data_IF_543270783210
#
_entry.id   IF_543270783210
#
_cell.length_a   1.000
_cell.length_b   1.000
_cell.length_c   1.000
_cell.angle_alpha   90.00
_cell.angle_beta   90.00
_cell.angle_gamma   90.00
#
_symmetry.space_group_name_H-M   'P 1'
#
loop_
_entity.id
_entity.type
_entity.pdbx_description
1 polymer ?
#
# COMPACT_ATOMS: atom_id res chain seq x y z
N UNK A 1 1.46 -67.97 13.32
CA UNK A 1 2.02 -67.02 11.73
C UNK A 1 1.51 -66.02 12.79
N UNK A 2 2.97 -65.06 12.72
CA UNK A 2 2.92 -63.60 14.15
C UNK A 2 2.54 -63.06 12.98
N UNK A 3 1.44 -62.27 12.72
CA UNK A 3 1.15 -60.89 11.99
C UNK A 3 1.61 -59.67 12.88
N UNK A 4 2.70 -59.17 11.91
CA UNK A 4 3.54 -57.82 12.12
C UNK A 4 2.41 -56.64 11.57
N UNK A 5 2.11 -55.43 12.86
CA UNK A 5 1.52 -54.85 12.68
C UNK A 5 2.40 -53.30 12.14
N UNK A 6 2.24 -53.10 10.36
CA UNK A 6 3.16 -52.02 10.22
C UNK A 6 1.94 -50.36 10.86
N UNK A 7 3.00 -49.68 11.98
CA UNK A 7 2.46 -48.58 11.99
C UNK A 7 3.24 -47.54 10.53
N UNK A 8 2.05 -47.06 9.99
CA UNK A 8 2.34 -46.21 9.35
C UNK A 8 2.14 -44.62 9.88
N UNK A 9 3.13 -44.00 10.51
CA UNK A 9 3.32 -42.47 10.45
C UNK A 9 2.73 -41.71 9.55
N UNK A 10 1.90 -41.45 9.21
CA UNK A 10 1.62 -40.28 8.53
C UNK A 10 2.00 -38.72 9.28
N UNK A 11 2.96 -38.46 8.20
CA UNK A 11 3.87 -36.96 8.54
C UNK A 11 2.70 -36.42 7.71
N UNK A 12 1.89 -35.56 8.56
CA UNK A 12 0.82 -34.85 8.11
C UNK A 12 2.43 -33.06 7.89
N UNK A 13 2.36 -32.65 6.53
CA UNK A 13 3.00 -31.42 6.43
C UNK A 13 2.27 -29.72 6.66
N UNK A 14 3.22 -29.64 8.45
CA UNK A 14 2.75 -28.60 8.96
C UNK A 14 2.47 -27.49 8.04
N UNK A 15 1.26 -26.77 7.84
CA UNK A 15 1.02 -26.20 7.23
C UNK A 15 1.56 -24.81 8.02
N UNK A 16 2.59 -23.77 7.16
CA UNK A 16 3.09 -23.14 7.39
C UNK A 16 1.84 -21.53 8.08
N UNK A 17 1.83 -21.36 9.02
CA UNK A 17 0.79 -19.91 9.13
C UNK A 17 0.87 -18.99 7.98
N UNK A 18 -0.09 -18.34 7.76
CA UNK A 18 -0.45 -16.99 6.68
C UNK A 18 0.04 -16.02 7.42
N UNK A 19 1.48 -15.37 6.83
CA UNK A 19 2.21 -14.21 7.58
C UNK A 19 0.98 -13.25 7.57
N UNK A 20 0.89 -12.75 9.11
CA UNK A 20 0.59 -11.53 9.57
C UNK A 20 0.44 -10.26 8.72
N UNK A 21 -1.03 -10.30 8.72
CA UNK A 21 -1.11 -8.60 8.08
C UNK A 21 -1.41 -7.06 8.41
N UNK A 22 -0.83 -6.42 8.64
CA UNK A 22 -1.24 -5.36 8.77
C UNK A 22 -2.46 -4.82 8.84
N UNK A 23 -3.69 -3.68 8.90
CA UNK A 23 -4.66 -3.24 8.53
C UNK A 23 -4.73 -1.98 8.78
N UNK A 24 -5.05 -0.75 7.92
CA UNK A 24 -5.34 0.65 8.39
C UNK A 24 -6.45 0.58 9.22
N UNK A 25 -5.97 2.13 10.09
CA UNK A 25 -6.86 2.66 10.91
C UNK A 25 -7.64 3.33 10.57
N UNK A 26 -7.51 4.02 9.36
CA UNK A 26 -7.95 5.23 8.63
C UNK A 26 -9.21 4.63 7.53
N UNK A 27 -9.77 5.16 7.11
CA UNK A 27 -10.60 5.14 5.55
C UNK A 27 -9.76 5.89 4.39
N UNK A 28 -9.65 4.75 3.79
CA UNK A 28 -8.78 5.78 2.39
C UNK A 28 -9.18 7.39 2.13
N UNK A 29 -10.53 7.67 1.96
CA UNK A 29 -10.98 8.64 1.56
C UNK A 29 -10.57 9.82 2.64
N UNK A 30 -10.55 9.36 3.93
CA UNK A 30 -10.21 10.26 4.89
C UNK A 30 -8.78 10.78 4.97
N UNK A 31 -7.78 9.25 4.55
CA UNK A 31 -6.29 9.45 4.40
C UNK A 31 -6.46 10.83 3.50
N UNK A 32 -6.71 10.58 2.02
CA UNK A 32 -6.02 11.20 1.38
C UNK A 32 -6.86 12.92 1.55
N UNK A 33 -7.98 12.89 2.05
CA UNK A 33 -8.67 14.65 2.01
C UNK A 33 -7.30 14.59 3.27
N UNK A 34 -7.36 14.16 4.08
CA UNK A 34 -5.97 15.30 5.18
C UNK A 34 -4.38 15.03 3.88
N UNK A 35 -3.74 14.46 3.45
CA UNK A 35 -3.07 14.51 2.22
C UNK A 35 -3.11 15.72 1.77
N UNK A 36 -4.58 15.83 1.13
CA UNK A 36 -4.67 17.20 0.07
C UNK A 36 -4.93 18.00 0.93
N UNK A 37 -5.49 18.22 1.91
CA UNK A 37 -5.49 19.45 2.71
C UNK A 37 -4.16 20.42 2.98
N UNK A 38 -3.22 19.25 3.68
CA UNK A 38 -2.00 19.57 3.86
C UNK A 38 -0.77 20.08 2.99
N UNK A 39 -1.02 19.35 1.33
CA UNK A 39 -0.58 20.11 0.29
C UNK A 39 -0.94 21.02 -0.15
N UNK A 40 -2.73 21.51 0.39
CA UNK A 40 -3.32 22.95 -0.12
C UNK A 40 -4.01 22.38 -1.47
N UNK A 41 -4.02 20.79 -1.94
CA UNK A 41 -4.65 21.01 -3.42
C UNK A 41 -6.41 20.57 -2.75
N UNK A 42 -7.61 21.28 -3.26
CA UNK A 42 -8.73 21.34 -3.65
C UNK A 42 -8.99 19.90 -4.51
N UNK A 43 -9.55 19.08 -3.86
CA UNK A 43 -10.08 17.82 -4.69
C UNK A 43 -11.35 17.61 -5.35
N UNK A 44 -11.11 17.48 -6.57
CA UNK A 44 -12.50 17.55 -7.98
C UNK A 44 -13.61 16.45 -6.83
N UNK A 45 -14.62 16.70 -6.23
CA UNK A 45 -15.69 16.14 -5.85
C UNK A 45 -16.19 14.62 -6.76
N UNK A 46 -15.92 15.41 -8.33
CA UNK A 46 -16.47 14.63 -9.62
C UNK A 46 -15.78 13.57 -10.09
N UNK A 47 -14.21 13.58 -9.35
CA UNK A 47 -13.48 12.77 -9.69
C UNK A 47 -13.59 10.84 -8.50
N UNK A 48 -13.74 9.87 -8.98
CA UNK A 48 -13.28 8.89 -8.60
C UNK A 48 -11.84 8.81 -7.66
N UNK A 49 -12.15 8.29 -6.61
CA UNK A 49 -11.06 8.24 -5.68
C UNK A 49 -10.00 6.90 -6.34
N UNK A 50 -8.73 6.47 -6.05
CA UNK A 50 -8.00 5.76 -6.59
C UNK A 50 -8.24 4.60 -5.95
N UNK A 51 -8.12 3.09 -6.23
CA UNK A 51 -8.65 2.07 -5.83
C UNK A 51 -7.49 1.49 -4.30
N UNK A 52 -7.69 1.40 -3.29
CA UNK A 52 -6.42 0.68 -2.58
C UNK A 52 -6.67 -0.45 -2.51
N UNK A 53 -5.05 -1.28 -2.80
CA UNK A 53 -5.60 -3.00 -2.82
C UNK A 53 -4.17 -3.21 -1.83
N UNK A 54 -4.48 -4.23 -0.96
CA UNK A 54 -3.64 -4.56 -0.21
C UNK A 54 -3.10 -5.66 -0.58
N UNK A 55 -2.09 -5.66 -0.43
CA UNK A 55 -0.93 -7.31 -1.21
C UNK A 55 -1.58 -8.68 -0.72
N UNK A 56 -1.99 -8.81 0.46
CA UNK A 56 -2.62 -9.73 0.65
C UNK A 56 -4.17 -10.00 0.38
N UNK A 57 -4.76 -9.30 -0.56
CA UNK A 57 -6.08 -9.30 -0.88
C UNK A 57 -6.25 -9.45 -2.88
N UNK A 58 -5.23 -9.93 -3.42
CA UNK A 58 -4.65 -9.69 -4.83
C UNK A 58 -3.43 -10.85 -4.96
N UNK A 59 -3.85 -11.37 -6.23
CA UNK A 59 -2.09 -12.06 -6.55
C UNK A 59 -1.47 -11.26 -7.15
N UNK A 60 0.10 -11.26 -6.97
CA UNK A 60 1.00 -10.41 -7.35
C UNK A 60 1.30 -10.46 -9.50
N UNK A 61 0.53 -11.43 -9.78
CA UNK A 61 0.00 -11.18 -10.89
C UNK A 61 -0.70 -10.24 -11.43
N UNK A 62 -1.60 -9.41 -11.04
CA UNK A 62 -2.13 -8.56 -10.81
C UNK A 62 -1.46 -6.91 -10.67
N UNK A 63 -0.78 -7.20 -9.61
CA UNK A 63 -0.04 -6.14 -9.64
C UNK A 63 0.90 -5.81 -10.71
N UNK A 64 1.61 -7.33 -11.07
CA UNK A 64 2.99 -6.89 -12.61
C UNK A 64 2.14 -6.54 -13.78
N UNK A 65 0.95 -7.12 -13.54
CA UNK A 65 0.30 -6.52 -14.85
C UNK A 65 -0.02 -5.24 -14.95
N UNK A 66 -0.43 -4.98 -13.90
CA UNK A 66 -0.86 -2.81 -14.02
C UNK A 66 0.16 -2.10 -13.76
N UNK A 67 1.29 -2.85 -12.56
CA UNK A 67 2.36 -2.00 -12.55
C UNK A 67 3.61 -1.54 -13.57
N UNK A 68 3.36 -3.08 -14.60
CA UNK A 68 4.05 -3.51 -16.13
C UNK A 68 5.30 -2.33 -16.11
N UNK A 69 4.49 -1.47 -17.02
CA UNK A 69 5.07 0.09 -17.65
C UNK A 69 5.74 0.61 -16.75
N UNK A 70 5.22 1.49 -15.61
CA UNK A 70 6.13 1.68 -14.94
C UNK A 70 7.38 1.00 -13.87
N UNK A 71 7.14 -0.15 -14.08
CA UNK A 71 8.78 -0.92 -13.39
C UNK A 71 9.52 -1.29 -14.82
N UNK A 72 9.33 -0.40 -15.78
CA UNK A 72 9.93 -1.26 -17.21
C UNK A 72 10.14 -1.90 -17.30
N UNK A 73 9.44 -3.00 -16.98
CA UNK A 73 9.56 -4.86 -17.68
C UNK A 73 10.67 -5.52 -16.18
N UNK A 74 10.73 -4.49 -14.89
CA UNK A 74 11.12 -5.37 -13.92
C UNK A 74 10.69 -6.22 -13.16
N UNK A 75 10.69 -7.96 -13.35
CA UNK A 75 10.04 -8.71 -12.48
C UNK A 75 10.27 -9.02 -11.22
N UNK A 76 8.86 -8.65 -10.50
CA UNK A 76 8.84 -8.57 -8.85
C UNK A 76 7.90 -9.55 -8.69
N UNK A 77 8.76 -10.88 -7.73
CA UNK A 77 8.25 -11.48 -6.79
C UNK A 77 6.88 -11.32 -5.82
N UNK A 78 6.67 -9.87 -5.40
CA UNK A 78 6.11 -9.09 -4.17
C UNK A 78 5.34 -7.78 -5.06
N UNK A 79 4.11 -7.80 -4.15
CA UNK A 79 3.58 -6.26 -4.54
C UNK A 79 4.74 -4.89 -3.75
N UNK A 80 5.07 -4.13 -4.66
CA UNK A 80 5.49 -2.74 -3.62
C UNK A 80 4.64 -1.47 -3.58
N UNK A 81 4.62 -1.28 -2.01
CA UNK A 81 3.96 0.42 -2.20
C UNK A 81 3.99 1.07 -3.76
N UNK A 82 2.95 1.21 -4.30
CA UNK A 82 2.74 1.67 -5.38
C UNK A 82 1.75 2.67 -5.90
N UNK A 83 1.99 3.35 -6.48
CA UNK A 83 0.56 4.09 -7.31
C UNK A 83 1.07 4.05 -8.73
N UNK A 84 -0.26 3.43 -9.12
CA UNK A 84 0.13 2.95 -10.46
C UNK A 84 -1.24 3.93 -11.41
N UNK A 85 -0.18 4.87 -12.26
CA UNK A 85 -0.76 5.97 -12.87
C UNK A 85 -1.88 5.03 -14.00
N UNK A 86 -1.24 4.52 -14.77
CA UNK A 86 -2.01 3.40 -16.23
C UNK A 86 -3.72 3.22 -15.59
N UNK A 87 -3.63 2.34 -14.34
CA UNK A 87 -5.12 2.14 -13.90
C UNK A 87 -5.87 2.91 -12.35
N UNK A 88 -5.06 4.24 -12.00
CA UNK A 88 -5.45 4.45 -11.70
C UNK A 88 -5.44 3.97 -10.10
N UNK A 89 -4.76 3.07 -9.57
CA UNK A 89 -4.70 1.77 -8.18
C UNK A 89 -3.68 2.41 -7.66
N UNK A 90 -3.82 2.36 -6.34
CA UNK A 90 -2.89 2.45 -5.16
C UNK A 90 -2.54 0.58 -4.62
N UNK A 91 -1.16 -0.04 -4.93
CA UNK A 91 -0.93 -0.99 -4.23
C UNK A 91 -0.18 -1.13 -2.71
N UNK A 92 -0.39 -1.61 -2.48
CA UNK A 92 -0.06 -1.40 -0.86
C UNK A 92 0.68 -3.22 0.15
N UNK A 93 2.17 -3.01 0.35
CA UNK A 93 2.36 -4.58 1.17
C UNK A 93 2.26 -4.36 2.58
N UNK A 94 1.27 -4.91 2.43
CA UNK A 94 0.33 -5.43 4.20
C UNK A 94 1.44 -6.16 5.06
N UNK A 95 2.27 -6.69 4.97
CA UNK A 95 3.11 -7.77 5.85
C UNK A 95 3.16 -7.17 6.80
N UNK A 96 2.77 -7.59 7.96
CA UNK A 96 2.88 -6.92 9.23
C UNK A 96 4.77 -6.38 9.51
N UNK A 97 5.37 -7.94 9.19
CA UNK A 97 6.85 -7.13 9.76
C UNK A 97 7.52 -6.21 8.89
N UNK A 98 6.41 -4.89 8.05
CA UNK A 98 7.39 -4.26 7.22
C UNK A 98 6.90 -3.04 8.33
N UNK A 99 6.25 -3.00 9.20
CA UNK A 99 5.90 -1.62 9.55
C UNK A 99 6.64 -1.70 11.46
N UNK A 100 6.71 -2.35 11.89
CA UNK A 100 6.95 -2.77 13.10
C UNK A 100 8.90 -2.03 13.48
N UNK A 101 9.24 -2.08 13.04
CA UNK A 101 10.71 -1.96 12.88
C UNK A 101 11.04 -0.17 12.93
N UNK A 102 10.31 0.52 12.29
CA UNK A 102 10.65 2.27 12.16
C UNK A 102 9.61 3.07 12.62
N UNK A 103 8.15 2.21 13.63
CA UNK A 103 7.02 3.33 14.20
C UNK A 103 6.37 3.42 12.80
N UNK A 104 6.50 2.83 11.55
CA UNK A 104 5.75 3.27 10.64
C UNK A 104 4.34 2.25 10.37
N UNK A 105 3.62 2.79 10.33
CA UNK A 105 1.98 2.23 10.14
C UNK A 105 1.67 1.97 8.90
N UNK A 106 0.47 1.41 8.22
CA UNK A 106 -0.03 1.14 6.96
C UNK A 106 -0.74 2.04 6.54
N UNK A 107 -1.11 2.78 7.06
CA UNK A 107 -1.60 4.34 7.21
C UNK A 107 -0.13 5.72 6.39
N UNK A 108 0.43 5.21 7.24
CA UNK A 108 1.85 6.34 6.40
C UNK A 108 2.03 5.72 4.66
N UNK A 109 2.05 4.40 4.45
CA UNK A 109 2.32 3.48 3.09
C UNK A 109 1.27 3.88 2.14
N UNK A 110 -0.34 4.36 3.06
CA UNK A 110 -1.33 4.74 2.08
C UNK A 110 -0.94 6.04 1.94
N UNK A 111 -0.58 7.11 2.83
CA UNK A 111 -0.50 8.44 2.56
C UNK A 111 0.64 8.47 1.93
N UNK A 112 2.08 8.13 1.57
CA UNK A 112 2.96 8.38 0.92
C UNK A 112 2.32 8.18 -0.45
N UNK A 113 1.56 7.13 -1.58
CA UNK A 113 1.18 6.45 -2.24
C UNK A 113 0.03 8.09 -2.68
N UNK A 114 -1.15 8.39 -1.67
CA UNK A 114 -1.70 9.53 -1.92
C UNK A 114 -0.93 10.70 -2.17
N UNK A 115 0.00 10.83 -1.51
CA UNK A 115 1.62 12.12 -2.19
C UNK A 115 1.66 11.85 -3.62
N UNK A 116 1.76 10.83 -4.04
CA UNK A 116 2.28 10.21 -5.95
C UNK A 116 0.92 11.01 -6.77
N UNK A 117 -0.61 10.02 -5.90
CA UNK A 117 -2.24 10.56 -6.95
C UNK A 117 -1.70 12.16 -6.90
N UNK A 118 -1.36 12.60 -5.74
CA UNK A 118 -1.88 14.21 -5.66
C UNK A 118 -1.34 14.87 -6.72
N UNK A 119 0.31 14.40 -6.65
CA UNK A 119 1.04 15.26 -7.76
C UNK A 119 1.04 14.90 -8.71
N UNK A 120 0.86 13.79 -9.64
CA UNK A 120 0.26 13.02 -10.74
C UNK A 120 -1.03 13.79 -11.35
N UNK A 121 -2.25 13.95 -10.54
CA UNK A 121 -3.38 14.14 -10.96
C UNK A 121 -3.50 15.69 -11.19
N UNK A 122 -2.97 16.50 -9.84
CA UNK A 122 -3.02 17.49 -9.52
C UNK A 122 -2.42 18.52 -10.23
N UNK A 123 -1.42 17.72 -9.52
CA UNK A 123 0.41 18.92 -9.71
C UNK A 123 0.75 18.85 -11.32
N UNK A 124 0.15 17.17 -12.01
CA UNK A 124 0.88 17.25 -13.27
C UNK A 124 2.07 16.95 -13.35
N UNK A 125 2.50 16.58 -12.20
CA UNK A 125 4.13 15.82 -12.56
C UNK A 125 4.10 14.76 -13.35
N UNK A 126 5.21 14.76 -14.06
CA UNK A 126 5.37 13.52 -15.24
C UNK A 126 6.37 12.95 -14.54
N UNK A 127 5.89 11.45 -13.50
CA UNK A 127 6.38 10.51 -12.94
C UNK A 127 6.88 9.36 -13.49
N UNK A 128 6.32 9.35 -14.89
CA UNK A 128 7.42 8.65 -16.09
C UNK A 128 8.99 9.44 -16.50
N UNK A 129 8.86 10.16 -16.50
CA UNK A 129 9.95 11.14 -16.72
C UNK A 129 10.80 11.78 -15.89
N UNK A 130 10.67 12.06 -14.81
CA UNK A 130 11.08 13.19 -13.73
C UNK A 130 10.28 12.16 -12.22
N UNK A 131 10.51 11.02 -12.16
CA UNK A 131 10.87 10.35 -10.80
C UNK A 131 11.73 10.76 -10.35
N UNK A 132 11.75 11.68 -9.83
CA UNK A 132 13.22 12.48 -9.34
C UNK A 132 13.09 12.43 -7.87
N UNK A 133 14.29 12.34 -6.81
CA UNK A 133 14.29 12.45 -5.79
C UNK A 133 13.49 13.63 -4.90
N UNK A 134 13.31 14.47 -5.74
CA UNK A 134 12.27 15.47 -5.27
C UNK A 134 10.68 14.77 -4.40
N UNK A 135 10.42 14.24 -6.02
CA UNK A 135 8.68 13.84 -5.80
C UNK A 135 8.87 12.81 -4.55
N UNK A 136 9.78 11.72 -4.40
CA UNK A 136 9.69 10.97 -3.28
C UNK A 136 10.02 11.35 -2.32
N UNK A 137 10.95 13.06 -2.12
CA UNK A 137 10.95 13.50 -0.80
C UNK A 137 9.89 14.56 0.15
N UNK A 138 9.26 14.51 -1.03
CA UNK A 138 7.60 15.32 -0.82
C UNK A 138 6.62 13.87 -0.21
N UNK A 139 6.44 13.08 -0.82
CA UNK A 139 6.08 11.54 -0.52
C UNK A 139 6.12 11.67 0.69
N UNK A 140 7.60 11.62 0.83
CA UNK A 140 8.27 10.55 2.56
C UNK A 140 7.82 11.83 3.51
N UNK A 141 7.44 13.15 3.33
CA UNK A 141 7.43 14.42 4.49
C UNK A 141 5.77 14.33 4.23
N UNK A 142 4.82 13.67 3.17
CA UNK A 142 3.53 13.64 3.60
C UNK A 142 3.44 12.76 4.35
N UNK A 143 3.93 11.16 4.63
CA UNK A 143 3.39 10.29 5.33
C UNK A 143 3.82 10.87 6.88
N UNK A 144 4.98 11.76 6.88
CA UNK A 144 6.10 11.53 8.18
C UNK A 144 4.93 12.27 8.83
N UNK A 145 4.60 13.46 8.30
CA UNK A 145 3.29 14.80 8.56
C UNK A 145 2.39 13.79 8.69
N UNK A 146 1.73 13.18 8.55
CA UNK A 146 0.41 12.22 8.47
C UNK A 146 0.92 11.21 10.38
N UNK A 147 1.65 10.72 10.36
CA UNK A 147 1.80 10.00 11.14
C UNK A 147 2.43 10.73 12.89
N UNK A 148 3.35 11.63 12.33
CA UNK A 148 3.07 12.62 13.39
C UNK A 148 2.18 13.55 13.99
N UNK A 149 1.11 13.47 13.36
CA UNK A 149 -0.06 15.05 13.41
C UNK A 149 -1.59 14.88 12.74
N UNK A 150 -1.12 14.53 11.30
CA UNK A 150 -2.31 14.19 10.66
C UNK A 150 -3.21 13.48 10.94
N UNK A 151 -2.86 11.91 11.72
CA UNK A 151 -3.39 10.97 11.87
C UNK A 151 -4.75 11.21 13.07
N UNK A 152 -3.96 12.18 13.84
CA UNK A 152 -4.73 12.43 15.16
C UNK A 152 -5.75 13.90 15.11
N UNK A 153 -5.41 14.36 13.78
CA UNK A 153 -6.58 15.08 13.54
C UNK A 153 -7.68 14.92 13.34
N UNK A 154 -7.54 13.32 12.61
CA UNK A 154 -8.79 12.87 11.70
C UNK A 154 -9.63 12.85 12.71
N UNK A 155 -11.44 12.97 12.41
CA UNK A 155 -12.06 12.68 13.09
C UNK A 155 -12.70 11.40 13.69
N UNK A 156 -13.64 10.78 14.78
CA UNK A 156 -13.61 9.31 14.86
C UNK A 156 -14.43 8.99 13.66
N UNK A 157 -15.37 9.49 13.09
CA UNK A 157 -16.06 8.82 11.79
C UNK A 157 -14.72 8.50 10.53
N UNK A 158 -13.47 8.96 10.40
CA UNK A 158 -12.84 8.50 9.71
C UNK A 158 -12.44 7.01 10.13
N UNK A 159 -12.51 6.70 11.19
CA UNK A 159 -11.61 5.22 11.63
C UNK A 159 -12.78 3.90 10.58
N UNK A 160 -11.76 3.01 10.58
CA UNK A 160 -12.58 1.77 10.23
C UNK A 160 -12.71 0.46 11.20
#
# INVERSE_FOLDING_TARGET
MKTALLAALLCVPARAAAPETAAPAFKPECVLAAVAGRKGVVLDPARPLPMVLFASSIPVSRYREAAKEQLGGMEVDTVLNMYVVKTDEIYIQDAAANYGRFGRTIDDSVAHEFGHYLQVVYDKADVANDANDSLESEAVALQTWFREVGAAALPESCRR
#
